data_IF_014672187267
#
_entry.id   IF_014672187267
#
_cell.length_a   1.000
_cell.length_b   1.000
_cell.length_c   1.000
_cell.angle_alpha   90.00
_cell.angle_beta   90.00
_cell.angle_gamma   90.00
#
_symmetry.space_group_name_H-M   'P 1'
#
loop_
_entity.id
_entity.type
_entity.pdbx_description
1 polymer ?
#
# COMPACT_ATOMS: atom_id res chain seq x y z
N UNK A 1 -6.70 12.75 -6.60
CA UNK A 1 -5.44 12.92 -6.95
C UNK A 1 -4.71 11.63 -7.25
N UNK A 2 -3.45 11.37 -7.29
CA UNK A 2 -3.11 9.96 -7.47
C UNK A 2 -2.01 9.92 -6.62
N UNK A 3 -2.29 8.22 -5.94
CA UNK A 3 -1.55 7.82 -4.68
C UNK A 3 -0.70 5.94 -5.12
N UNK A 4 0.85 5.98 -5.14
CA UNK A 4 1.47 5.28 -5.75
C UNK A 4 1.74 4.20 -4.56
N UNK A 5 1.23 3.13 -4.12
CA UNK A 5 1.65 2.14 -3.08
C UNK A 5 2.91 1.22 -3.63
N UNK A 6 4.34 0.80 -2.99
CA UNK A 6 4.54 -0.22 -3.35
C UNK A 6 4.77 -1.39 -2.01
N UNK A 7 4.90 -2.63 -2.62
CA UNK A 7 3.84 -3.73 -1.58
C UNK A 7 5.34 -4.73 -1.58
N UNK A 8 5.61 -5.21 -0.90
CA UNK A 8 6.75 -6.54 -0.66
C UNK A 8 6.32 -7.59 0.92
N UNK A 9 6.49 -8.77 0.38
CA UNK A 9 5.88 -9.75 1.45
C UNK A 9 7.21 -9.59 2.29
N UNK A 10 7.57 -9.84 3.29
CA UNK A 10 8.53 -9.60 4.32
C UNK A 10 8.18 -10.13 5.85
N UNK A 11 9.17 -11.01 6.47
CA UNK A 11 9.09 -11.78 7.77
C UNK A 11 7.42 -12.27 8.10
N UNK A 12 6.77 -12.93 7.23
CA UNK A 12 5.65 -13.64 7.16
C UNK A 12 4.24 -12.41 7.49
N UNK A 13 4.39 -11.05 7.03
CA UNK A 13 3.70 -10.63 6.27
C UNK A 13 4.21 -9.30 5.44
N UNK A 14 2.63 -8.35 4.82
CA UNK A 14 3.07 -7.66 4.12
C UNK A 14 3.31 -6.13 4.14
N UNK A 15 4.35 -5.35 3.62
CA UNK A 15 4.09 -4.22 4.16
C UNK A 15 3.60 -3.11 2.85
N UNK A 16 3.23 -2.55 2.86
CA UNK A 16 2.92 -0.60 1.81
C UNK A 16 3.88 0.21 2.16
N UNK A 17 4.18 1.12 1.57
CA UNK A 17 4.36 2.54 0.82
C UNK A 17 4.32 3.05 0.22
N UNK A 18 3.45 4.32 0.39
CA UNK A 18 3.36 5.50 -0.50
C UNK A 18 4.44 5.92 -0.67
N UNK A 19 4.77 6.08 -2.18
CA UNK A 19 6.05 5.87 -2.85
C UNK A 19 6.08 7.77 -2.75
N UNK A 20 4.97 8.71 -2.67
CA UNK A 20 5.59 10.58 -2.42
C UNK A 20 4.80 10.65 -1.33
N UNK A 21 4.18 9.76 -0.24
CA UNK A 21 4.07 10.43 1.35
C UNK A 21 4.41 10.02 2.08
N UNK A 22 4.11 9.91 3.38
CA UNK A 22 4.79 9.72 4.62
C UNK A 22 3.41 8.21 5.42
N UNK A 23 3.00 7.76 3.99
CA UNK A 23 2.15 6.64 4.27
C UNK A 23 2.81 5.01 4.18
N UNK A 24 2.80 4.30 6.16
CA UNK A 24 3.54 3.27 6.23
C UNK A 24 2.40 2.20 6.71
N UNK A 25 1.54 0.92 6.16
CA UNK A 25 1.14 0.29 7.21
C UNK A 25 1.02 -1.39 6.51
N UNK A 26 1.03 -1.83 7.02
CA UNK A 26 1.28 -3.78 6.76
C UNK A 26 -0.22 -4.32 6.85
N UNK A 27 -0.24 -5.59 6.66
CA UNK A 27 -1.20 -6.61 6.90
C UNK A 27 -0.91 -7.98 7.11
N UNK A 28 -1.41 -8.98 7.39
CA UNK A 28 -1.09 -10.56 7.08
C UNK A 28 -1.02 -10.90 6.15
N UNK A 29 -2.61 -10.73 5.58
CA UNK A 29 -3.16 -10.85 4.30
C UNK A 29 -3.01 -9.57 3.39
N UNK A 30 -3.16 -10.15 1.84
CA UNK A 30 -3.13 -9.52 0.58
C UNK A 30 -4.45 -8.48 1.00
N UNK A 31 -5.54 -8.71 1.44
CA UNK A 31 -6.45 -8.36 1.53
C UNK A 31 -6.79 -7.12 3.07
N UNK A 32 -6.61 -8.03 3.94
CA UNK A 32 -6.03 -6.73 5.05
C UNK A 32 -4.72 -5.39 4.89
N UNK A 33 -4.14 -6.11 4.31
CA UNK A 33 -2.99 -4.79 3.42
C UNK A 33 -3.71 -3.75 2.67
N UNK A 34 -4.92 -4.02 1.74
CA UNK A 34 -6.04 -3.40 1.33
C UNK A 34 -6.12 -2.82 2.33
N UNK A 35 -6.78 -2.92 2.50
CA UNK A 35 -8.40 -2.40 3.65
C UNK A 35 -7.61 -0.98 4.78
N UNK A 36 -6.34 -2.05 5.29
CA UNK A 36 -5.14 -1.58 5.62
C UNK A 36 -4.57 0.23 4.95
N UNK A 37 -4.37 -0.20 3.63
CA UNK A 37 -4.30 1.07 2.67
C UNK A 37 -5.25 2.29 2.60
N UNK A 38 -6.50 1.55 2.70
CA UNK A 38 -7.53 2.54 2.42
C UNK A 38 -7.67 3.34 3.60
N UNK A 39 -7.81 2.88 4.81
CA UNK A 39 -7.84 3.46 6.32
C UNK A 39 -6.78 4.30 6.37
N UNK A 40 -5.74 3.98 5.98
CA UNK A 40 -4.37 5.07 5.96
C UNK A 40 -4.46 6.24 5.12
N UNK A 41 -5.07 5.98 3.95
CA UNK A 41 -5.13 6.94 2.91
C UNK A 41 -6.37 7.68 3.09
N UNK A 42 -7.03 6.91 3.69
CA UNK A 42 -8.45 8.24 4.12
C UNK A 42 -8.10 9.36 5.44
N UNK A 43 -7.02 8.56 6.11
CA UNK A 43 -6.76 9.27 7.41
C UNK A 43 -5.54 10.55 7.33
N UNK A 44 -4.47 9.97 6.09
CA UNK A 44 -3.80 11.17 5.86
C UNK A 44 -4.31 11.97 5.05
N UNK A 45 -5.12 11.55 3.81
CA UNK A 45 -6.39 13.04 3.19
C UNK A 45 -7.78 13.55 3.86
N UNK A 46 -7.80 13.36 4.87
CA UNK A 46 -9.32 13.31 5.15
C UNK A 46 -9.74 14.94 4.91
N UNK A 47 -8.72 15.55 4.94
CA UNK A 47 -9.17 17.12 4.70
C UNK A 47 -9.80 17.28 3.28
N UNK A 48 -9.20 16.97 2.07
CA UNK A 48 -8.97 16.53 0.54
C UNK A 48 -10.25 15.47 0.23
N UNK A 49 -10.34 15.16 0.81
CA UNK A 49 -11.73 13.90 0.80
C UNK A 49 -12.88 15.00 1.47
N UNK A 50 -13.29 15.57 2.76
CA UNK A 50 -13.70 16.13 3.04
C UNK A 50 -14.44 17.05 2.10
N UNK A 51 -13.26 17.85 1.51
CA UNK A 51 -13.55 19.08 0.33
C UNK A 51 -14.08 18.33 -0.77
N UNK A 52 -14.19 16.93 -1.05
CA UNK A 52 -14.82 16.12 -2.11
C UNK A 52 -14.12 16.01 -3.09
N UNK A 53 -12.70 15.72 -2.93
CA UNK A 53 -11.85 15.75 -4.04
C UNK A 53 -11.55 13.71 -3.92
N UNK A 54 -11.17 13.25 -4.80
CA UNK A 54 -11.38 11.61 -5.55
C UNK A 54 -9.41 11.31 -5.08
N UNK A 55 -9.37 10.43 -4.61
CA UNK A 55 -8.13 9.91 -4.06
C UNK A 55 -8.01 8.31 -5.04
N UNK A 56 -6.68 8.22 -6.06
CA UNK A 56 -7.15 7.09 -6.66
C UNK A 56 -5.71 6.44 -6.01
N UNK A 57 -5.75 5.29 -6.16
CA UNK A 57 -4.88 4.96 -5.37
C UNK A 57 -4.26 3.43 -6.15
N UNK A 58 -3.27 3.36 -6.82
CA UNK A 58 -2.49 2.05 -7.12
C UNK A 58 -1.37 1.23 -6.81
N UNK A 59 -1.51 0.08 -6.69
CA UNK A 59 -0.40 -0.53 -5.26
C UNK A 59 0.06 -1.78 -6.47
N UNK A 60 1.30 -1.79 -6.03
CA UNK A 60 2.12 -2.65 -7.13
C UNK A 60 3.19 -3.19 -5.99
N UNK A 61 3.31 -4.81 -6.63
CA UNK A 61 4.76 -4.99 -6.11
C UNK A 61 6.03 -5.00 -6.36
N UNK A 62 7.16 -5.14 -5.17
CA UNK A 62 7.98 -4.29 -5.27
C UNK A 62 9.12 -5.39 -4.67
N UNK A 63 10.42 -5.70 -5.17
CA UNK A 63 11.34 -6.38 -4.41
C UNK A 63 11.68 -5.56 -2.57
N UNK A 64 11.81 -6.53 -1.70
CA UNK A 64 11.97 -6.68 -0.34
C UNK A 64 13.11 -4.93 -0.79
N UNK A 65 13.09 -4.14 0.17
CA UNK A 65 14.72 -2.93 0.11
C UNK A 65 15.39 -3.74 0.66
N UNK A 66 17.22 -3.17 -0.14
CA UNK A 66 18.19 -4.18 0.27
C UNK A 66 18.60 -4.03 1.32
N UNK A 67 18.46 -2.90 2.61
CA UNK A 67 18.54 -2.71 3.76
C UNK A 67 18.61 -3.23 4.53
N UNK A 68 16.70 -3.95 4.09
CA UNK A 68 16.40 -5.01 5.35
C UNK A 68 17.27 -6.34 5.04
N UNK A 69 17.43 -6.69 3.73
CA UNK A 69 18.34 -7.74 3.53
C UNK A 69 19.42 -8.03 3.98
N UNK A 70 20.07 -6.84 4.14
CA UNK A 70 21.36 -6.49 4.69
C UNK A 70 21.49 -6.55 6.17
N UNK A 71 20.48 -6.18 6.72
CA UNK A 71 20.19 -6.24 8.26
C UNK A 71 20.31 -7.85 8.70
N UNK A 72 19.11 -8.51 8.14
CA UNK A 72 19.33 -9.97 8.06
C UNK A 72 19.89 -10.99 8.03
N UNK A 73 21.19 -10.52 6.63
CA UNK A 73 22.08 -11.38 6.16
C UNK A 73 21.09 -11.95 5.38
N UNK A 74 20.11 -12.07 4.42
CA UNK A 74 19.59 -13.31 3.80
C UNK A 74 19.59 -12.96 2.49
N UNK A 75 19.96 -13.68 1.55
CA UNK A 75 19.43 -13.29 -0.12
C UNK A 75 17.85 -13.10 -0.59
N UNK A 76 17.67 -11.76 -0.59
CA UNK A 76 15.88 -11.62 -1.23
C UNK A 76 15.74 -12.70 -2.72
N UNK A 77 14.69 -13.06 -2.09
CA UNK A 77 14.15 -14.18 -3.17
C UNK A 77 13.68 -13.54 -3.89
N UNK A 78 13.04 -13.23 -5.02
CA UNK A 78 12.19 -12.58 -6.13
C UNK A 78 10.94 -12.47 -5.78
N UNK A 79 10.20 -11.77 -5.44
CA UNK A 79 8.74 -11.42 -5.42
C UNK A 79 8.10 -12.74 -6.17
N UNK A 80 7.73 -13.86 -5.50
CA UNK A 80 6.91 -15.01 -6.11
C UNK A 80 5.63 -14.48 -6.50
N UNK A 81 5.15 -13.36 -6.25
CA UNK A 81 3.75 -13.09 -6.51
C UNK A 81 3.39 -11.49 -7.13
N UNK A 82 3.34 -11.23 -8.55
CA UNK A 82 3.57 -10.08 -9.05
C UNK A 82 1.40 -9.51 -8.74
N UNK A 83 1.50 -8.66 -8.08
CA UNK A 83 0.29 -8.01 -7.56
C UNK A 83 -0.02 -6.14 -7.92
N UNK A 84 -0.73 -5.77 -9.10
CA UNK A 84 -1.63 -5.10 -9.39
C UNK A 84 -2.96 -4.80 -9.29
N UNK A 85 -3.30 -3.77 -8.45
CA UNK A 85 -4.67 -3.57 -8.40
C UNK A 85 -4.28 -1.51 -8.11
N UNK A 86 -5.71 -1.38 -8.92
CA UNK A 86 -6.26 0.18 -8.82
C UNK A 86 -7.40 0.39 -8.14
N UNK A 87 -7.66 1.26 -7.15
CA UNK A 87 -8.97 1.33 -6.58
C UNK A 87 -9.26 2.99 -6.75
N UNK A 88 -10.45 3.71 -6.04
CA UNK A 88 -10.57 4.92 -5.56
C UNK A 88 -10.90 4.79 -3.96
N UNK A 89 -10.62 5.84 -3.86
CA UNK A 89 -11.42 6.41 -2.10
C UNK A 89 -12.15 7.72 -1.96
N UNK A 90 -12.78 7.93 -1.67
CA UNK A 90 -13.45 8.87 -1.92
C UNK A 90 -14.45 9.16 -0.45
N UNK A 91 -15.72 10.04 -0.29
CA UNK A 91 -16.29 10.76 1.01
C UNK A 91 -17.01 9.68 1.29
N UNK A 92 -17.98 8.99 -0.25
CA UNK A 92 -18.94 8.73 -0.19
C UNK A 92 -18.80 6.97 -0.30
N UNK A 93 -17.63 6.17 -0.82
CA UNK A 93 -17.36 4.94 -0.96
C UNK A 93 -16.34 4.05 -0.19
N UNK A 94 -16.88 2.92 0.34
CA UNK A 94 -15.50 2.34 0.92
C UNK A 94 -14.94 1.52 -0.83
N UNK A 95 -13.97 1.45 -0.32
CA UNK A 95 -13.50 1.33 -1.90
C UNK A 95 -13.74 0.52 -2.76
N UNK A 96 -14.04 1.26 -3.97
CA UNK A 96 -14.25 -0.02 -5.13
C UNK A 96 -13.18 -0.30 -6.04
N UNK A 97 -12.59 -1.39 -5.98
CA UNK A 97 -11.50 -2.18 -7.37
C UNK A 97 -10.38 -3.08 -6.28
N UNK A 98 -10.69 -4.32 -7.38
CA UNK A 98 -10.23 -5.53 -6.89
C UNK A 98 -10.86 -6.37 -5.56
#
# INVERSE_FOLDING_TARGET
MFVKFKIFYYDGGWTARAADHGIVTQGETLGELVDNIIEATELYFEEEIGSGEQITITVTTEPVPDFILELDGIDAEPPTQQFECQFTVDRNVKATGC
#
